data_IF_290326945141
#
_entry.id   IF_290326945141
#
_cell.length_a   1.000
_cell.length_b   1.000
_cell.length_c   1.000
_cell.angle_alpha   90.00
_cell.angle_beta   90.00
_cell.angle_gamma   90.00
#
_symmetry.space_group_name_H-M   'P 1'
#
loop_
_entity.id
_entity.type
_entity.pdbx_description
1 polymer ?
#
# COMPACT_ATOMS: atom_id res chain seq x y z
N UNK A 1 -18.64 -14.66 23.98
CA UNK A 1 -16.88 -13.74 25.22
C UNK A 1 -16.78 -12.45 24.85
N UNK A 2 -17.53 -11.69 25.77
CA UNK A 2 -17.13 -10.27 25.15
C UNK A 2 -15.53 -9.87 25.34
N UNK A 3 -14.81 -10.02 24.56
CA UNK A 3 -13.31 -9.86 24.94
C UNK A 3 -13.02 -8.30 25.78
N UNK A 4 -12.98 -8.30 27.04
CA UNK A 4 -12.94 -7.72 28.05
C UNK A 4 -11.63 -6.46 27.66
N UNK A 5 -11.65 -5.65 26.86
CA UNK A 5 -10.67 -4.80 26.78
C UNK A 5 -9.98 -4.23 27.39
N UNK A 6 -8.68 -4.10 27.46
CA UNK A 6 -7.63 -3.00 28.32
C UNK A 6 -8.17 -1.75 28.35
N UNK A 7 -7.97 -0.85 29.38
CA UNK A 7 -8.97 0.70 28.99
C UNK A 7 -7.08 1.06 29.48
N UNK A 8 -6.62 2.27 28.44
CA UNK A 8 -5.48 2.90 28.60
C UNK A 8 -5.91 4.35 28.73
N UNK A 9 -4.86 5.08 29.27
CA UNK A 9 -4.69 6.93 28.89
C UNK A 9 -3.85 6.79 28.81
N UNK A 10 -3.77 8.40 28.13
CA UNK A 10 -2.73 8.83 27.20
C UNK A 10 -2.10 9.88 28.11
N UNK A 11 -2.71 10.57 29.22
CA UNK A 11 -2.23 11.67 29.64
C UNK A 11 -1.00 11.76 29.77
N UNK A 12 -0.26 10.85 30.29
CA UNK A 12 1.07 10.98 30.51
C UNK A 12 2.23 10.07 29.62
N UNK A 13 1.24 9.82 28.40
CA UNK A 13 2.20 9.58 27.38
C UNK A 13 2.98 10.73 26.24
N UNK A 14 3.82 10.31 26.01
CA UNK A 14 4.62 11.39 24.62
C UNK A 14 3.81 10.86 23.37
N UNK A 15 3.54 12.30 23.00
CA UNK A 15 2.65 12.16 21.15
C UNK A 15 3.89 12.26 20.40
N UNK A 16 4.42 11.27 19.90
CA UNK A 16 5.66 10.72 18.75
C UNK A 16 5.26 11.43 16.91
N UNK A 17 3.87 10.77 17.34
CA UNK A 17 3.64 11.17 15.72
C UNK A 17 2.25 11.63 15.37
N UNK A 18 1.79 12.38 14.42
CA UNK A 18 0.35 12.31 14.02
C UNK A 18 -0.20 12.26 12.38
N UNK A 19 -1.03 11.49 12.07
CA UNK A 19 -1.71 11.21 10.77
C UNK A 19 -2.67 11.37 10.65
N UNK A 20 -3.19 10.97 9.22
CA UNK A 20 -4.63 11.10 8.99
C UNK A 20 -5.20 9.83 9.58
N UNK A 21 -4.56 8.80 9.64
CA UNK A 21 -5.64 7.55 10.29
C UNK A 21 -5.34 7.68 12.06
N UNK A 22 -4.55 8.43 12.62
CA UNK A 22 -4.38 8.13 13.91
C UNK A 22 -3.41 9.21 14.87
N UNK A 23 -3.24 9.05 16.08
CA UNK A 23 -2.14 9.36 16.59
C UNK A 23 -1.27 8.47 17.07
N UNK A 24 0.31 8.61 17.72
CA UNK A 24 0.90 7.46 17.87
C UNK A 24 1.87 8.08 19.19
N UNK A 25 1.74 7.37 20.24
CA UNK A 25 1.97 7.54 21.53
C UNK A 25 3.51 7.19 22.17
N UNK A 26 4.34 7.39 22.35
CA UNK A 26 5.36 6.50 23.43
C UNK A 26 4.75 5.90 24.65
N UNK A 27 4.72 4.25 25.01
CA UNK A 27 4.48 3.72 26.40
C UNK A 27 5.90 4.16 27.16
N UNK A 28 7.01 3.21 26.12
CA UNK A 28 8.29 2.92 27.26
C UNK A 28 9.39 2.83 25.82
N UNK A 29 10.22 2.20 26.29
CA UNK A 29 11.32 2.27 25.33
C UNK A 29 11.27 1.09 24.21
N UNK A 30 10.48 0.32 24.90
CA UNK A 30 9.91 -1.28 23.60
C UNK A 30 8.28 -1.06 23.05
N UNK A 31 7.83 -0.27 23.19
CA UNK A 31 6.41 -0.06 22.84
C UNK A 31 5.77 1.17 22.73
N UNK A 32 4.63 1.41 21.55
CA UNK A 32 3.84 2.73 21.31
C UNK A 32 2.97 2.56 21.08
N UNK A 33 1.67 3.15 21.44
CA UNK A 33 -0.08 2.84 21.00
C UNK A 33 0.19 3.87 20.32
N UNK A 34 -0.49 3.39 19.14
CA UNK A 34 -1.35 3.87 18.02
C UNK A 34 -2.68 4.07 18.43
N UNK A 35 -3.33 5.21 18.34
CA UNK A 35 -4.90 5.41 18.47
C UNK A 35 -5.25 5.62 17.45
N UNK A 36 -6.42 5.34 17.40
CA UNK A 36 -7.42 5.49 15.84
C UNK A 36 -7.93 6.83 16.22
N UNK A 37 -8.13 7.51 14.94
CA UNK A 37 -9.53 8.94 14.71
C UNK A 37 -10.64 8.33 14.81
N UNK A 38 -10.67 7.38 13.48
CA UNK A 38 -12.54 6.87 13.14
C UNK A 38 -11.78 5.46 12.93
N UNK A 39 -12.56 4.21 13.86
CA UNK A 39 -11.90 2.84 13.37
C UNK A 39 -13.55 1.67 14.14
N UNK A 40 -13.79 1.31 13.92
CA UNK A 40 -14.44 0.05 14.50
C UNK A 40 -13.91 -0.92 15.00
N UNK A 41 -14.82 -1.57 16.04
CA UNK A 41 -14.18 -2.33 16.33
C UNK A 41 -13.77 -4.01 15.59
N UNK A 42 -14.62 -4.24 14.59
CA UNK A 42 -14.55 -5.29 13.50
C UNK A 42 -13.06 -4.81 12.96
N UNK A 43 -12.82 -3.10 12.31
CA UNK A 43 -11.92 -3.22 11.43
C UNK A 43 -10.43 -3.46 12.35
N UNK A 44 -10.49 -2.80 13.54
CA UNK A 44 -9.41 -3.12 14.30
C UNK A 44 -9.25 -4.56 14.70
N UNK A 45 -9.65 -5.29 14.87
CA UNK A 45 -9.71 -7.29 14.78
C UNK A 45 -9.21 -7.65 13.74
N UNK A 46 -9.63 -6.56 12.72
CA UNK A 46 -8.94 -7.52 10.99
C UNK A 46 -7.79 -6.97 11.03
N UNK A 47 -7.44 -5.22 11.35
CA UNK A 47 -5.91 -5.20 11.54
C UNK A 47 -4.82 -5.92 12.20
N UNK A 48 -5.30 -5.70 13.18
CA UNK A 48 -4.65 -6.63 14.55
C UNK A 48 -4.47 -8.26 13.70
N UNK A 49 -5.39 -8.92 12.98
CA UNK A 49 -5.45 -10.06 12.47
C UNK A 49 -4.50 -10.14 11.40
N UNK A 50 -4.74 -9.36 10.32
CA UNK A 50 -3.99 -9.16 9.50
C UNK A 50 -2.20 -8.71 9.72
N UNK A 51 -1.84 -7.89 10.64
CA UNK A 51 -0.57 -8.09 11.12
C UNK A 51 -0.05 -9.20 11.67
N UNK A 52 -0.91 -9.85 12.24
CA UNK A 52 -0.79 -11.57 12.58
C UNK A 52 0.34 -12.43 11.46
N UNK A 53 -0.62 -12.35 10.10
CA UNK A 53 -0.47 -13.03 8.89
C UNK A 53 0.61 -12.38 8.36
N UNK A 54 1.43 -11.01 8.35
CA UNK A 54 2.05 -10.95 8.06
C UNK A 54 3.57 -10.90 8.53
N UNK A 55 3.51 -11.42 10.28
CA UNK A 55 4.72 -11.56 11.19
C UNK A 55 4.65 -13.39 10.85
N UNK A 56 3.82 -14.55 10.80
CA UNK A 56 3.66 -16.01 10.55
C UNK A 56 4.33 -16.01 9.14
N UNK A 57 4.01 -14.72 7.99
CA UNK A 57 4.95 -14.86 6.39
C UNK A 57 6.19 -14.67 6.61
N UNK A 58 6.80 -14.29 7.54
CA UNK A 58 8.13 -13.52 8.36
C UNK A 58 8.53 -12.70 7.31
N UNK A 59 7.49 -11.57 7.40
CA UNK A 59 7.95 -10.66 6.67
C UNK A 59 7.99 -9.41 7.71
N UNK A 60 9.63 -8.94 7.28
CA UNK A 60 9.69 -7.79 8.62
C UNK A 60 9.10 -7.00 8.65
N UNK A 61 8.26 -6.93 10.32
CA UNK A 61 7.32 -5.55 10.61
C UNK A 61 7.54 -5.68 12.14
N UNK A 62 7.05 -4.38 12.87
CA UNK A 62 6.77 -4.65 14.07
C UNK A 62 6.04 -5.00 14.82
N UNK A 63 5.89 -5.83 16.20
CA UNK A 63 5.30 -6.88 16.32
C UNK A 63 4.12 -6.09 17.34
N UNK A 64 2.86 -6.47 16.77
CA UNK A 64 1.34 -6.06 17.11
C UNK A 64 1.22 -6.79 18.27
N UNK A 65 1.29 -6.15 19.71
CA UNK A 65 0.74 -7.02 21.18
C UNK A 65 -0.92 -6.94 20.91
N UNK A 66 -1.22 -5.90 21.79
CA UNK A 66 -2.85 -5.46 22.11
C UNK A 66 -3.76 -4.80 21.87
N UNK A 67 -5.00 -5.33 21.68
CA UNK A 67 -6.08 -4.26 21.41
C UNK A 67 -6.48 -3.38 22.95
N UNK A 68 -6.92 -2.17 22.59
CA UNK A 68 -6.67 -1.57 23.93
C UNK A 68 -8.37 -0.30 23.84
N UNK A 69 -8.64 0.23 24.65
CA UNK A 69 -9.44 1.09 24.70
C UNK A 69 -9.14 2.21 25.08
N UNK A 70 -9.19 3.54 24.29
CA UNK A 70 -8.70 4.53 24.84
C UNK A 70 -9.54 5.85 25.35
N UNK A 71 -10.65 6.00 26.38
CA UNK A 71 -11.95 6.48 26.09
C UNK A 71 -12.92 6.10 25.56
N UNK A 72 -13.46 6.74 24.19
CA UNK A 72 -14.25 6.72 22.85
C UNK A 72 -13.61 6.13 21.82
N UNK A 73 -12.45 6.00 21.65
CA UNK A 73 -11.24 5.37 20.96
C UNK A 73 -11.09 3.83 21.10
N UNK A 74 -10.19 3.33 19.73
CA UNK A 74 -9.35 2.57 20.17
C UNK A 74 -7.49 2.53 19.25
N UNK A 75 -7.14 1.38 19.91
CA UNK A 75 -5.68 1.60 20.22
C UNK A 75 -5.20 0.09 19.81
N UNK A 76 -4.22 0.24 18.95
CA UNK A 76 -2.94 -1.18 19.18
C UNK A 76 -2.13 -0.47 19.78
N UNK A 77 -1.25 -1.63 20.53
CA UNK A 77 0.27 -1.28 20.98
C UNK A 77 1.49 -2.07 19.78
N UNK A 78 2.06 -2.08 19.36
CA UNK A 78 2.75 -2.13 18.83
C UNK A 78 4.73 -2.18 19.23
N UNK A 79 5.31 -2.74 18.94
CA UNK A 79 6.50 -2.85 19.08
C UNK A 79 7.45 -1.22 18.51
N UNK A 80 8.10 -0.69 19.61
CA UNK A 80 8.42 0.46 19.51
C UNK A 80 9.86 0.36 18.70
N UNK A 81 9.81 0.39 17.47
CA UNK A 81 11.39 0.46 16.37
C UNK A 81 11.76 1.97 17.05
N UNK A 82 12.69 2.44 17.38
CA UNK A 82 14.29 3.42 17.97
C UNK A 82 14.46 3.70 17.12
N UNK A 83 14.23 4.22 15.69
CA UNK A 83 14.88 4.60 13.96
C UNK A 83 14.17 5.56 13.35
N UNK A 84 14.63 5.97 12.63
CA UNK A 84 13.89 7.04 11.49
C UNK A 84 13.38 6.16 10.57
N UNK A 85 12.58 6.61 9.76
CA UNK A 85 11.95 5.75 8.66
C UNK A 85 13.21 6.39 7.49
N UNK A 86 12.84 5.29 6.67
CA UNK A 86 14.00 5.65 5.73
C UNK A 86 13.55 6.73 4.40
N UNK A 87 12.51 7.32 4.14
CA UNK A 87 12.66 8.86 3.58
C UNK A 87 13.38 9.39 4.60
N UNK A 88 12.92 9.65 5.73
CA UNK A 88 14.36 11.02 6.68
C UNK A 88 15.64 10.55 6.57
N UNK A 89 16.28 9.34 6.89
CA UNK A 89 17.44 8.61 6.57
C UNK A 89 18.28 9.20 5.18
N UNK A 90 17.60 8.84 4.59
CA UNK A 90 17.70 8.89 2.80
C UNK A 90 17.73 10.83 2.87
N UNK A 91 16.79 11.23 3.18
CA UNK A 91 17.04 12.98 2.99
C UNK A 91 18.20 13.26 3.71
N UNK A 92 18.63 12.92 5.02
CA UNK A 92 19.76 13.67 5.67
C UNK A 92 21.13 12.83 5.00
N UNK A 93 20.74 11.80 4.54
CA UNK A 93 21.89 11.02 3.98
C UNK A 93 21.67 10.43 2.32
N UNK A 94 21.34 11.56 1.31
CA UNK A 94 21.06 11.85 -0.07
C UNK A 94 22.61 10.23 -0.79
N UNK A 95 23.37 10.31 -0.36
CA UNK A 95 24.61 9.71 -1.24
C UNK A 95 24.06 8.45 -0.67
N UNK A 96 23.19 8.15 0.31
CA UNK A 96 22.83 6.52 0.31
C UNK A 96 22.10 5.79 -0.51
N UNK A 97 21.38 6.85 -1.59
CA UNK A 97 20.07 6.40 -2.57
C UNK A 97 20.30 4.92 -3.43
N UNK A 98 21.85 4.57 -3.37
CA UNK A 98 22.35 3.47 -4.27
C UNK A 98 21.86 2.45 -3.08
N UNK A 99 22.51 2.84 -2.38
CA UNK A 99 22.03 1.12 -0.85
C UNK A 99 21.17 1.34 -0.28
N UNK A 100 20.02 2.26 -0.01
CA UNK A 100 18.64 2.27 0.67
C UNK A 100 17.96 1.47 -1.06
N UNK A 101 17.47 2.12 -2.18
CA UNK A 101 16.89 1.85 -3.17
C UNK A 101 17.37 0.17 -2.98
N UNK A 102 18.63 -0.31 -3.27
CA UNK A 102 18.53 -1.64 -3.39
C UNK A 102 17.92 -2.79 -2.22
N UNK A 103 18.10 -2.44 -1.05
CA UNK A 103 17.72 -2.80 0.08
C UNK A 103 15.84 -2.37 -0.07
N UNK A 104 15.53 -1.25 -0.31
CA UNK A 104 14.00 -1.37 -0.75
C UNK A 104 13.74 -2.57 -1.66
N UNK A 105 14.12 -2.35 -3.14
CA UNK A 105 13.87 -3.21 -3.91
C UNK A 105 13.79 -4.60 -3.55
N UNK A 106 15.05 -5.47 -2.72
CA UNK A 106 14.88 -6.61 -1.63
C UNK A 106 13.91 -6.65 -1.27
N UNK A 107 13.05 -5.77 -0.03
CA UNK A 107 12.70 -6.06 0.51
C UNK A 107 10.97 -6.18 0.15
N UNK A 108 10.66 -5.19 -1.09
CA UNK A 108 9.68 -5.66 -1.84
C UNK A 108 9.43 -6.78 -2.37
N UNK A 109 10.76 -7.18 -2.73
CA UNK A 109 10.93 -8.35 -3.35
C UNK A 109 9.89 -9.63 -2.54
N UNK A 110 11.28 -9.71 -1.04
CA UNK A 110 10.84 -10.80 -0.46
C UNK A 110 9.38 -11.06 -0.09
N UNK A 111 8.84 -9.66 0.06
CA UNK A 111 7.25 -9.45 0.61
C UNK A 111 6.19 -10.08 -0.35
N UNK A 112 6.79 -10.07 -1.68
CA UNK A 112 5.82 -10.70 -2.92
C UNK A 112 6.01 -12.34 -2.83
N UNK A 113 7.43 -12.54 -2.42
CA UNK A 113 8.20 -13.81 -2.41
C UNK A 113 7.22 -14.71 -1.30
N UNK A 114 7.35 -14.17 0.15
CA UNK A 114 6.55 -14.55 0.83
C UNK A 114 5.28 -15.38 1.02
N UNK A 115 5.42 -16.83 1.45
CA UNK A 115 4.44 -17.91 1.15
C UNK A 115 2.73 -17.24 1.46
N UNK A 116 2.05 -16.80 1.05
CA UNK A 116 0.30 -16.47 1.58
C UNK A 116 -0.49 -17.49 1.47
N UNK A 117 0.19 -19.26 1.38
CA UNK A 117 -0.78 -20.09 1.02
C UNK A 117 -1.71 -20.03 2.62
N UNK A 118 -2.97 -20.38 3.15
CA UNK A 118 -3.74 -20.60 3.96
C UNK A 118 -3.61 -19.40 5.07
N UNK A 119 -3.52 -18.13 4.10
CA UNK A 119 -3.58 -17.30 5.47
C UNK A 119 -5.11 -16.66 5.70
N UNK A 120 -5.25 -15.71 6.59
CA UNK A 120 -6.30 -15.38 6.26
C UNK A 120 -6.31 -13.78 6.07
N UNK A 121 -6.15 -13.35 4.74
CA UNK A 121 -5.96 -12.17 4.38
C UNK A 121 -7.44 -12.06 3.05
N UNK A 122 -7.96 -11.11 3.47
CA UNK A 122 -8.70 -10.76 1.91
C UNK A 122 -7.42 -10.74 0.91
N UNK A 123 -8.26 -11.02 0.17
CA UNK A 123 -8.10 -10.51 -1.62
C UNK A 123 -8.23 -9.54 -2.20
N UNK A 124 -7.02 -9.07 -3.04
CA UNK A 124 -6.89 -7.38 -3.43
C UNK A 124 -8.64 -7.36 -4.53
N UNK A 125 -8.71 -8.62 -5.37
CA UNK A 125 -9.73 -8.62 -6.57
C UNK A 125 -11.12 -8.19 -5.94
N UNK A 126 -11.43 -9.04 -4.70
CA UNK A 126 -12.22 -8.96 -3.86
C UNK A 126 -12.72 -7.56 -3.30
N UNK A 127 -11.47 -6.71 -2.67
CA UNK A 127 -11.92 -5.60 -2.46
C UNK A 127 -11.83 -4.55 -3.41
N UNK A 128 -11.25 -4.80 -4.52
CA UNK A 128 -11.35 -3.94 -5.45
C UNK A 128 -12.79 -4.22 -5.86
N UNK A 129 -13.76 -4.85 -5.93
CA UNK A 129 -14.73 -5.36 -6.35
C UNK A 129 -16.02 -4.07 -5.25
N UNK A 130 -15.37 -4.78 -4.08
CA UNK A 130 -16.13 -3.96 -3.01
C UNK A 130 -16.39 -2.20 -3.10
N UNK A 131 -14.70 -2.01 -3.85
CA UNK A 131 -14.75 -0.55 -4.26
C UNK A 131 -15.33 0.03 -5.29
N UNK A 132 -15.74 -0.69 -6.31
CA UNK A 132 -16.63 -0.74 -7.41
C UNK A 132 -18.06 -0.82 -7.14
N UNK A 133 -18.62 -1.62 -5.97
CA UNK A 133 -19.78 -1.44 -5.17
C UNK A 133 -20.09 0.46 -4.76
N UNK A 134 -18.91 0.66 -4.05
CA UNK A 134 -19.28 1.58 -3.11
C UNK A 134 -18.91 2.87 -4.61
N UNK A 135 -18.72 2.88 -5.64
CA UNK A 135 -19.07 4.02 -6.37
C UNK A 135 -19.73 3.99 -7.17
N UNK A 136 -20.32 2.83 -7.77
CA UNK A 136 -21.25 2.43 -8.94
C UNK A 136 -22.85 3.66 -8.40
N UNK A 137 -23.13 4.07 -9.69
CA UNK A 137 -24.44 4.91 -8.78
C UNK A 137 -24.13 6.29 -8.21
N UNK A 138 -23.55 6.01 -8.07
CA UNK A 138 -22.85 7.39 -6.80
C UNK A 138 -21.95 8.67 -7.64
N UNK A 139 -20.53 8.08 -8.23
CA UNK A 139 -19.77 8.57 -9.46
C UNK A 139 -19.88 7.92 -10.64
N UNK A 140 -20.25 6.84 -10.24
CA UNK A 140 -19.71 6.47 -12.33
C UNK A 140 -21.13 5.40 -12.76
N UNK A 141 -21.39 5.27 -13.43
CA UNK A 141 -22.52 4.66 -14.44
C UNK A 141 -22.33 3.22 -14.40
N UNK A 142 -23.16 2.59 -14.38
CA UNK A 142 -22.98 0.98 -14.20
C UNK A 142 -22.25 0.31 -15.32
N UNK A 143 -22.23 0.88 -16.35
CA UNK A 143 -21.34 0.32 -17.40
C UNK A 143 -20.13 0.95 -17.47
N UNK A 144 -19.48 1.90 -16.81
CA UNK A 144 -18.22 1.88 -16.56
C UNK A 144 -17.66 1.29 -14.89
N UNK A 145 -18.45 0.41 -14.27
CA UNK A 145 -18.21 -0.43 -13.04
C UNK A 145 -18.45 -1.54 -14.09
N UNK A 146 -19.44 -1.64 -14.75
CA UNK A 146 -18.96 -2.71 -15.63
C UNK A 146 -17.44 -3.49 -15.94
N UNK A 147 -17.18 -2.42 -17.01
CA UNK A 147 -15.86 -2.43 -17.30
C UNK A 147 -14.48 -2.78 -16.73
N UNK A 148 -14.63 -1.35 -15.43
CA UNK A 148 -13.74 -1.67 -14.20
C UNK A 148 -13.59 -3.46 -13.47
N UNK A 149 -14.95 -3.53 -13.84
CA UNK A 149 -15.31 -5.61 -12.94
C UNK A 149 -14.21 -6.45 -14.22
N UNK A 150 -14.89 -6.33 -15.15
CA UNK A 150 -14.05 -6.77 -16.37
C UNK A 150 -12.38 -6.93 -16.22
N UNK A 151 -11.48 -5.79 -16.13
CA UNK A 151 -10.46 -5.50 -15.20
C UNK A 151 -9.66 -6.08 -14.47
N UNK A 152 -10.46 -6.21 -13.61
CA UNK A 152 -10.36 -6.70 -12.27
C UNK A 152 -10.02 -8.70 -12.10
N UNK A 153 -11.42 -8.75 -13.12
CA UNK A 153 -11.46 -10.32 -13.43
C UNK A 153 -10.06 -10.89 -14.47
N UNK A 154 -9.64 -9.63 -15.30
CA UNK A 154 -8.60 -10.28 -15.97
C UNK A 154 -7.15 -10.40 -15.06
N UNK A 155 -7.35 -9.40 -14.34
CA UNK A 155 -5.94 -9.73 -13.37
C UNK A 155 -5.65 -10.84 -12.25
N UNK A 156 -4.67 -11.75 -13.03
CA UNK A 156 -4.56 -12.53 -11.92
C UNK A 156 -4.82 -12.56 -10.74
N UNK A 157 -5.13 -13.76 -10.32
CA UNK A 157 -5.73 -13.74 -8.70
C UNK A 157 -3.90 -13.49 -7.56
N UNK A 158 -3.41 -13.66 -8.17
CA UNK A 158 -1.85 -14.05 -7.26
C UNK A 158 -2.14 -14.41 -5.97
N UNK A 159 -0.76 -14.73 -5.25
CA UNK A 159 -0.99 -14.96 -3.98
C UNK A 159 0.21 -14.52 -3.40
N UNK A 160 0.57 -13.27 -3.54
CA UNK A 160 1.65 -12.66 -3.01
C UNK A 160 0.97 -11.63 -1.97
N UNK A 161 1.90 -11.14 -0.80
CA UNK A 161 1.12 -10.31 0.03
C UNK A 161 1.68 -8.56 0.02
N UNK A 162 0.83 -8.45 -0.26
CA UNK A 162 0.81 -6.48 -0.67
C UNK A 162 0.50 -5.94 0.24
N UNK A 163 1.48 -4.83 -0.17
CA UNK A 163 1.36 -3.50 1.29
C UNK A 163 0.54 -2.57 1.06
N UNK A 164 -0.05 -2.53 -0.34
CA UNK A 164 -0.81 -1.11 -0.80
C UNK A 164 -0.48 0.09 -0.87
N UNK A 165 0.92 0.42 -0.26
CA UNK A 165 1.08 1.44 0.60
C UNK A 165 2.54 1.67 0.34
N UNK A 166 3.76 1.09 -0.27
CA UNK A 166 5.02 0.99 0.07
C UNK A 166 5.92 2.10 -0.73
N UNK A 167 6.55 2.77 0.58
CA UNK A 167 7.08 3.81 0.03
C UNK A 167 7.85 4.31 1.02
N UNK A 168 9.38 5.14 1.33
CA UNK A 168 10.26 5.28 1.93
C UNK A 168 9.78 5.88 3.30
N UNK A 169 8.72 6.46 3.58
CA UNK A 169 7.96 6.69 4.58
C UNK A 169 7.41 5.21 5.46
N UNK A 170 6.95 4.79 4.81
CA UNK A 170 6.52 2.89 5.50
C UNK A 170 7.58 2.34 5.52
N UNK A 171 8.86 2.17 5.48
CA UNK A 171 9.84 1.58 6.06
C UNK A 171 10.95 1.97 7.28
N UNK A 172 10.90 1.38 8.45
CA UNK A 172 12.38 1.83 9.12
C UNK A 172 13.20 0.94 8.77
N UNK A 173 14.56 2.23 9.25
CA UNK A 173 15.52 0.80 9.74
C UNK A 173 15.49 1.16 11.10
N UNK A 174 16.24 -0.76 11.32
CA UNK A 174 15.99 -1.22 12.66
C UNK A 174 17.58 -1.83 12.61
N UNK A 175 18.59 -1.41 13.59
CA UNK A 175 19.72 -2.22 13.90
C UNK A 175 20.30 -2.83 12.28
N UNK A 176 20.19 -2.15 10.97
CA UNK A 176 20.76 -2.44 10.02
C UNK A 176 19.29 -3.42 9.02
N UNK A 177 18.27 -3.92 9.40
CA UNK A 177 17.38 -4.30 8.75
C UNK A 177 16.28 -3.30 8.29
N UNK A 178 15.61 -3.72 7.53
CA UNK A 178 14.35 -2.91 7.01
C UNK A 178 13.22 -3.81 7.07
N UNK A 179 12.40 -2.70 8.02
CA UNK A 179 11.31 -3.65 8.29
C UNK A 179 9.75 -2.22 8.00
N UNK A 180 8.84 -3.07 7.61
CA UNK A 180 7.33 -2.57 6.91
C UNK A 180 6.65 -2.00 8.04
N UNK A 181 6.10 -1.02 7.81
CA UNK A 181 4.96 -0.17 9.39
C UNK A 181 3.77 0.32 8.21
N UNK A 182 2.95 0.45 8.90
CA UNK A 182 1.66 0.49 8.28
C UNK A 182 1.24 -0.36 7.28
N UNK A 183 0.97 -1.47 8.02
CA UNK A 183 0.45 -2.70 7.44
C UNK A 183 -1.03 -2.86 7.75
N UNK A 184 -1.76 -1.76 7.73
CA UNK A 184 -3.23 -1.61 7.83
C UNK A 184 -4.22 -2.24 6.76
N UNK A 185 -3.44 -1.73 5.45
CA UNK A 185 -4.46 -2.33 4.02
C UNK A 185 -3.32 -3.33 3.79
N UNK A 186 -2.76 -4.22 4.19
CA UNK A 186 -2.51 -5.41 3.82
C UNK A 186 -3.55 -6.34 3.28
N UNK A 187 -2.89 -7.14 2.10
CA UNK A 187 -4.00 -8.25 1.26
C UNK A 187 -3.08 -9.06 0.56
N UNK A 188 -3.54 -9.76 0.10
CA UNK A 188 -3.21 -10.77 -0.81
C UNK A 188 -3.64 -10.44 -2.34
N UNK A 189 -2.64 -10.50 -3.32
CA UNK A 189 -2.53 -10.48 -4.66
C UNK A 189 -1.74 -10.81 -5.93
N UNK A 190 -2.06 -9.90 -6.91
CA UNK A 190 -0.67 -10.21 -8.06
C UNK A 190 -0.12 -8.80 -7.63
N UNK A 191 1.23 -8.63 -7.69
CA UNK A 191 2.38 -7.73 -7.62
C UNK A 191 2.49 -6.59 -8.48
N UNK A 192 1.60 -6.79 -9.20
CA UNK A 192 1.05 -5.36 -10.23
C UNK A 192 0.32 -4.25 -9.19
N UNK A 193 -0.13 -4.45 -8.72
CA UNK A 193 -1.04 -3.50 -7.77
C UNK A 193 0.37 -2.82 -7.24
N UNK A 194 0.43 -3.55 -5.78
CA UNK A 194 1.89 -2.62 -5.14
C UNK A 194 3.12 -2.19 -6.26
N UNK A 195 3.41 -2.50 -7.23
CA UNK A 195 4.59 -1.87 -8.37
C UNK A 195 3.88 -0.51 -8.63
N UNK A 196 2.12 -0.76 -9.36
CA UNK A 196 1.56 0.56 -9.65
C UNK A 196 1.14 1.65 -8.65
N UNK A 197 1.10 1.24 -7.30
CA UNK A 197 1.34 1.89 -6.31
C UNK A 197 2.22 2.71 -5.95
N UNK A 198 3.43 2.09 -5.93
CA UNK A 198 4.63 2.63 -5.85
C UNK A 198 5.29 3.51 -7.29
N UNK A 199 4.78 3.11 -8.19
CA UNK A 199 5.11 3.80 -9.49
C UNK A 199 4.35 5.21 -9.24
N UNK A 200 2.75 5.38 -8.57
CA UNK A 200 2.14 6.31 -8.57
C UNK A 200 2.45 7.56 -7.52
N UNK A 201 3.10 6.51 -6.20
CA UNK A 201 3.73 7.53 -5.46
C UNK A 201 5.01 8.76 -5.77
N UNK A 202 6.27 7.67 -6.96
CA UNK A 202 7.54 8.56 -6.96
C UNK A 202 6.81 9.54 -8.30
N UNK A 203 5.83 9.19 -9.50
CA UNK A 203 5.79 9.70 -10.28
C UNK A 203 4.93 10.46 -10.67
N UNK A 204 3.78 10.26 -10.08
CA UNK A 204 2.48 11.18 -9.98
C UNK A 204 2.74 12.33 -8.40
N UNK A 205 3.35 12.05 -7.69
CA UNK A 205 3.24 12.34 -6.46
C UNK A 205 4.53 13.22 -6.32
N UNK A 206 5.45 12.96 -7.03
CA UNK A 206 6.46 13.88 -7.57
C UNK A 206 6.00 15.46 -8.67
N UNK A 207 4.73 15.75 -9.14
CA UNK A 207 3.81 16.29 -9.58
C UNK A 207 3.50 17.26 -8.21
N UNK A 208 3.73 16.45 -7.70
CA UNK A 208 2.77 17.26 -6.08
C UNK A 208 4.22 17.71 -5.03
N UNK A 209 5.26 18.33 -5.01
CA UNK A 209 6.03 18.25 -4.03
C UNK A 209 6.14 17.95 -2.36
N UNK A 210 4.80 19.24 -1.91
CA UNK A 210 4.47 19.12 -0.59
C UNK A 210 3.75 17.75 -0.26
N UNK A 211 3.09 17.23 -0.75
CA UNK A 211 2.14 15.68 -0.37
C UNK A 211 3.34 14.59 -0.72
N UNK A 212 4.50 14.68 -1.45
CA UNK A 212 5.39 14.01 -1.73
C UNK A 212 6.28 13.84 -0.84
N UNK A 213 7.05 15.12 0.18
CA UNK A 213 7.78 15.23 0.81
C UNK A 213 6.82 14.76 2.31
N UNK A 214 5.58 14.87 2.46
CA UNK A 214 4.95 14.70 3.26
C UNK A 214 4.85 13.36 3.47
N UNK A 215 4.50 12.35 2.31
CA UNK A 215 4.54 10.66 2.53
C UNK A 215 5.65 10.08 2.34
N UNK A 216 6.72 10.58 1.84
CA UNK A 216 8.01 10.03 1.66
C UNK A 216 9.03 10.44 2.17
N UNK A 217 9.17 11.53 2.69
CA UNK A 217 10.01 12.45 3.31
C UNK A 217 11.28 12.88 2.19
N UNK A 218 11.24 12.80 1.30
CA UNK A 218 11.61 13.24 -0.14
C UNK A 218 11.88 14.05 -1.08
N UNK A 219 12.56 14.62 -1.40
CA UNK A 219 12.27 15.88 -2.85
C UNK A 219 11.96 15.04 -3.70
N UNK A 220 11.52 15.65 -4.53
CA UNK A 220 10.86 14.70 -6.04
C UNK A 220 12.11 14.30 -6.99
N UNK A 221 13.31 14.72 -6.98
CA UNK A 221 14.67 14.35 -7.55
C UNK A 221 14.99 13.58 -7.04
N UNK A 222 15.22 13.10 -5.62
CA UNK A 222 15.75 11.67 -4.72
C UNK A 222 14.43 10.69 -5.03
N UNK A 223 13.51 10.71 -4.80
CA UNK A 223 12.10 10.24 -4.28
C UNK A 223 12.65 9.36 -6.16
N UNK A 224 12.55 9.60 -7.05
CA UNK A 224 12.22 9.53 -8.39
C UNK A 224 13.89 8.52 -8.95
N UNK A 225 14.97 8.58 -8.49
CA UNK A 225 16.50 8.02 -8.15
C UNK A 225 15.89 6.96 -7.41
N UNK A 226 15.53 7.26 -5.55
CA UNK A 226 15.61 6.07 -5.23
C UNK A 226 14.70 4.78 -5.65
N UNK A 227 13.10 5.36 -6.57
CA UNK A 227 12.13 4.61 -6.72
C UNK A 227 12.71 3.95 -8.30
N UNK A 228 13.59 3.94 -8.55
CA UNK A 228 13.99 4.21 -9.92
C UNK A 228 15.05 2.79 -9.31
N UNK A 229 15.97 2.63 -8.55
CA UNK A 229 16.78 1.99 -7.97
C UNK A 229 16.25 0.74 -7.57
N UNK A 230 14.85 0.68 -6.69
CA UNK A 230 14.26 -0.16 -6.15
C UNK A 230 13.37 -0.83 -7.13
N UNK A 231 12.90 -0.18 -8.34
CA UNK A 231 12.27 -1.16 -9.75
C UNK A 231 13.18 -1.75 -10.01
N UNK A 232 14.53 -1.36 -10.51
CA UNK A 232 15.63 -2.22 -11.16
C UNK A 232 16.29 -3.29 -10.48
N UNK A 233 16.29 -3.16 -9.15
CA UNK A 233 16.55 -4.47 -8.06
C UNK A 233 15.51 -5.39 -7.92
N UNK A 234 14.47 -5.10 -8.11
CA UNK A 234 13.25 -5.69 -7.59
C UNK A 234 12.98 -6.48 -9.30
N UNK A 235 13.42 -6.06 -10.44
CA UNK A 235 13.03 -6.95 -11.69
C UNK A 235 14.52 -7.71 -11.56
N UNK A 236 15.56 -7.07 -11.18
CA UNK A 236 16.76 -8.01 -11.31
C UNK A 236 16.61 -9.26 -12.02
N UNK A 237 16.25 -9.85 -11.18
CA UNK A 237 15.48 -11.58 -11.50
C UNK A 237 14.82 -12.06 -12.17
N UNK A 238 14.46 -11.10 -13.27
CA UNK A 238 13.33 -11.13 -14.30
C UNK A 238 14.03 -11.19 -15.54
N UNK A 239 13.17 -12.21 -16.52
CA UNK A 239 13.73 -11.84 -17.84
C UNK A 239 13.07 -10.66 -18.41
N UNK A 240 14.05 -10.22 -19.38
CA UNK A 240 13.74 -9.00 -19.83
C UNK A 240 12.20 -8.49 -20.51
N UNK A 241 12.06 -9.59 -21.48
CA UNK A 241 10.22 -9.55 -21.81
C UNK A 241 9.40 -9.68 -20.56
N UNK A 242 9.63 -10.29 -19.52
CA UNK A 242 8.65 -9.89 -18.63
C UNK A 242 9.30 -8.84 -17.68
N UNK A 243 10.08 -8.51 -17.89
CA UNK A 243 10.08 -6.83 -16.70
C UNK A 243 9.95 -6.02 -17.76
N UNK A 244 9.71 -6.04 -19.46
CA UNK A 244 9.23 -4.91 -20.04
C UNK A 244 7.55 -4.98 -20.33
N UNK A 245 7.18 -6.23 -19.93
CA UNK A 245 5.72 -6.49 -20.21
C UNK A 245 5.19 -5.46 -18.55
N UNK A 246 5.37 -5.94 -17.79
CA UNK A 246 5.14 -4.99 -16.33
C UNK A 246 5.32 -3.78 -16.36
N UNK A 247 6.59 -3.11 -16.79
CA UNK A 247 6.98 -1.89 -16.54
C UNK A 247 5.92 -1.23 -17.89
N UNK A 248 5.21 -1.72 -18.43
CA UNK A 248 4.26 -1.45 -19.78
C UNK A 248 2.90 -1.47 -18.69
N UNK A 249 2.31 -2.78 -18.27
CA UNK A 249 1.48 -2.71 -17.50
C UNK A 249 1.24 -1.93 -16.33
N UNK A 250 2.26 -1.28 -15.26
CA UNK A 250 2.43 -0.41 -14.43
C UNK A 250 1.44 0.99 -15.20
N UNK A 251 2.24 1.43 -16.01
CA UNK A 251 1.94 2.41 -16.82
C UNK A 251 0.31 2.66 -17.25
N UNK A 252 0.07 1.28 -17.82
CA UNK A 252 -1.05 1.45 -18.23
C UNK A 252 -2.37 1.11 -17.21
N UNK A 253 -1.98 0.74 -15.93
CA UNK A 253 -2.98 0.21 -14.88
C UNK A 253 -2.83 1.77 -13.82
N UNK A 254 -2.11 2.68 -14.16
CA UNK A 254 -2.11 4.11 -13.56
C UNK A 254 -3.50 4.24 -12.99
N UNK A 255 -4.53 4.62 -14.67
CA UNK A 255 -5.64 5.26 -14.77
C UNK A 255 -6.67 4.33 -14.00
N UNK A 256 -6.54 3.17 -13.95
CA UNK A 256 -7.42 2.23 -13.11
C UNK A 256 -7.47 2.69 -11.76
N UNK A 257 -6.40 2.56 -11.00
CA UNK A 257 -5.55 2.59 -9.99
C UNK A 257 -6.54 3.94 -9.00
N UNK A 258 -5.98 4.80 -10.26
CA UNK A 258 -6.38 6.51 -10.07
C UNK A 258 -8.31 6.33 -9.35
N UNK A 259 -8.53 5.76 -10.53
CA UNK A 259 -10.00 5.88 -10.48
C UNK A 259 -10.59 4.55 -9.11
N UNK A 260 -10.11 4.10 -8.59
CA UNK A 260 -10.40 2.82 -7.81
C UNK A 260 -10.08 3.57 -6.36
N UNK A 261 -8.81 5.08 -6.32
CA UNK A 261 -9.20 5.47 -5.51
C UNK A 261 -10.46 6.05 -4.81
N UNK A 262 -11.24 6.16 -5.64
CA UNK A 262 -12.26 6.78 -5.04
C UNK A 262 -13.20 5.68 -4.32
N UNK A 263 -13.36 4.47 -4.47
CA UNK A 263 -13.66 3.72 -3.97
C UNK A 263 -12.95 3.15 -2.41
N UNK A 264 -11.93 3.31 -3.02
CA UNK A 264 -10.87 2.88 -1.56
C UNK A 264 -11.35 4.04 -0.50
N UNK A 265 -11.09 5.42 -0.52
CA UNK A 265 -11.44 6.37 0.08
C UNK A 265 -12.61 6.50 0.75
N UNK A 266 -13.91 5.94 -0.04
CA UNK A 266 -15.28 6.14 0.39
C UNK A 266 -15.89 7.06 0.44
N UNK A 267 -16.42 7.54 1.56
CA UNK A 267 -17.14 8.07 1.95
C UNK A 267 -16.71 9.53 2.13
N UNK A 268 -15.07 9.58 2.01
CA UNK A 268 -14.44 10.70 2.26
C UNK A 268 -13.59 11.05 0.72
N UNK A 269 -14.59 10.38 -0.15
CA UNK A 269 -14.42 10.75 -1.30
C UNK A 269 -15.19 12.27 -1.94
N UNK A 270 -16.25 12.52 -0.96
CA UNK A 270 -17.14 13.58 -1.04
C UNK A 270 -16.05 14.89 -0.49
N UNK A 271 -15.16 14.63 0.19
CA UNK A 271 -14.06 15.80 0.27
C UNK A 271 -12.80 16.40 -0.75
N UNK A 272 -13.06 15.29 -1.31
CA UNK A 272 -12.06 15.53 -2.55
C UNK A 272 -12.31 16.78 -3.64
N UNK A 273 -11.46 17.38 -4.19
CA UNK A 273 -11.52 18.20 -4.68
C UNK A 273 -12.01 18.65 -5.72
N UNK A 274 -13.17 19.61 -6.22
CA UNK A 274 -13.69 19.12 -7.71
C UNK A 274 -12.93 19.06 -8.83
N UNK A 275 -11.59 19.51 -8.82
CA UNK A 275 -10.45 19.62 -9.71
C UNK A 275 -9.97 18.28 -9.90
N UNK A 276 -9.70 17.32 -8.37
CA UNK A 276 -9.34 16.02 -8.23
C UNK A 276 -10.49 14.91 -9.25
N UNK A 277 -11.49 15.42 -8.85
CA UNK A 277 -12.84 14.33 -9.33
C UNK A 277 -12.84 14.60 -10.38
N UNK A 278 -12.59 15.64 -11.47
CA UNK A 278 -13.08 16.10 -12.71
C UNK A 278 -11.95 15.47 -13.24
N UNK A 279 -10.76 15.17 -12.84
CA UNK A 279 -9.21 14.17 -13.48
C UNK A 279 -9.96 12.94 -13.57
N UNK A 280 -10.51 12.68 -12.24
CA UNK A 280 -10.38 11.32 -12.37
C UNK A 280 -11.75 10.20 -13.17
N UNK A 281 -12.52 11.15 -12.85
CA UNK A 281 -13.66 10.82 -13.82
C UNK A 281 -13.84 11.32 -15.41
N UNK A 282 -13.19 12.43 -15.46
CA UNK A 282 -13.77 12.97 -17.43
C UNK A 282 -11.92 12.69 -17.99
N UNK A 283 -10.79 12.47 -16.75
CA UNK A 283 -9.97 12.03 -18.01
C UNK A 283 -9.62 10.98 -18.11
N UNK A 284 -9.21 10.27 -16.74
CA UNK A 284 -8.83 8.73 -16.36
C UNK A 284 -9.42 7.75 -16.92
N UNK A 285 -11.02 7.73 -16.27
CA UNK A 285 -12.32 6.74 -17.16
C UNK A 285 -12.44 6.85 -18.36
N UNK A 286 -12.23 7.67 -18.82
CA UNK A 286 -12.53 7.56 -20.83
C UNK A 286 -10.85 7.34 -20.97
N UNK A 287 -9.86 7.32 -20.94
CA UNK A 287 -8.98 6.73 -21.24
C UNK A 287 -8.44 4.51 -21.03
N UNK A 288 -9.61 4.69 -20.03
CA UNK A 288 -9.53 3.30 -19.67
C UNK A 288 -10.41 2.77 -20.54
N UNK A 289 -11.21 3.16 -20.86
CA UNK A 289 -12.42 2.81 -22.10
C UNK A 289 -12.05 2.84 -23.50
N UNK A 290 -10.88 3.53 -23.81
CA UNK A 290 -10.51 3.62 -24.68
C UNK A 290 -9.27 2.43 -24.77
N UNK A 291 -8.48 2.27 -23.53
CA UNK A 291 -7.38 1.23 -23.56
C UNK A 291 -7.79 -0.10 -23.20
N UNK A 292 -8.95 -0.46 -22.93
CA UNK A 292 -9.50 -1.46 -21.72
C UNK A 292 -9.39 -3.13 -22.73
N UNK A 293 -9.12 -2.83 -24.01
CA UNK A 293 -9.30 -4.69 -25.10
C UNK A 293 -7.86 -4.87 -24.79
N UNK A 294 -6.72 -3.70 -24.76
CA UNK A 294 -5.26 -3.73 -25.15
C UNK A 294 -4.93 -4.20 -23.45
N UNK A 295 -5.79 -3.37 -22.48
CA UNK A 295 -4.97 -3.65 -21.31
C UNK A 295 -5.56 -5.00 -20.67
N UNK A 296 -6.52 -5.83 -21.04
CA UNK A 296 -7.20 -7.07 -20.12
C UNK A 296 -6.33 -8.00 -21.53
N UNK A 297 -5.98 -7.82 -22.80
CA UNK A 297 -4.89 -8.81 -23.85
C UNK A 297 -3.91 -8.62 -22.94
N UNK A 298 -2.82 -7.63 -22.68
CA UNK A 298 -1.71 -7.53 -22.10
C UNK A 298 -1.83 -8.16 -20.79
N UNK A 299 -3.04 -8.09 -19.90
CA UNK A 299 -3.27 -8.68 -18.73
C UNK A 299 -3.06 -10.23 -18.61
N UNK A 300 -3.47 -10.67 -20.18
CA UNK A 300 -3.05 -12.34 -20.19
C UNK A 300 -2.20 -12.69 -20.46
N UNK A 301 -1.00 -12.16 -20.85
CA UNK A 301 0.52 -12.38 -20.74
C UNK A 301 1.16 -12.32 -19.36
N UNK A 302 0.43 -12.37 -18.50
CA UNK A 302 1.05 -11.93 -17.21
C UNK A 302 0.77 -13.25 -16.32
N UNK A 303 -0.58 -13.85 -16.72
CA UNK A 303 -0.78 -15.08 -16.01
C UNK A 303 -0.11 -16.45 -16.84
N UNK A 304 0.46 -16.40 -18.16
CA UNK A 304 0.77 -17.12 -18.52
C UNK A 304 2.39 -17.50 -18.26
N UNK A 305 2.77 -15.95 -17.35
CA UNK A 305 4.51 -15.66 -17.67
C UNK A 305 4.29 -16.35 -16.04
N UNK A 306 3.98 -16.20 -14.78
CA UNK A 306 3.36 -16.75 -13.80
C UNK A 306 2.95 -18.39 -13.60
N UNK A 307 2.51 -18.67 -14.92
CA UNK A 307 2.73 -20.38 -15.22
C UNK A 307 3.97 -20.81 -15.77
N UNK A 308 5.02 -19.91 -16.15
CA UNK A 308 6.32 -20.57 -16.99
C UNK A 308 6.08 -20.89 -18.38
N UNK A 309 4.31 -20.79 -19.11
CA UNK A 309 4.14 -20.55 -20.14
C UNK A 309 4.63 -19.95 -21.31
N UNK A 310 5.28 -18.75 -21.09
CA UNK A 310 5.96 -17.95 -22.34
C UNK A 310 7.13 -18.72 -22.50
N UNK A 311 7.24 -19.16 -23.11
CA UNK A 311 8.17 -19.69 -24.31
C UNK A 311 8.68 -18.78 -25.49
#
# INVERSE_FOLDING_TARGET
MEYEMKEMSIENLDLIAQGGMGKIYRINDEQILKVFNDISLEELQKQKSSAVEVFKAMVPTPISFELVRVGDKYGIIYEFIGSAPVGKVLAEHPERVQEIGEKMGMLLRNQHEASMENRSLEYMNDRANAWIDRIENKYIKEKDARMLREIVKAIPRGNCLLHCDFHEGNVMIHNGEYLLIDIDEVCIGHPLYDLTYHYINHEFLAKQPEMLLKSTGLTPKLAKESARITRATYFKTMDKKTEALYKDLMTGFVPFLLVMNIGRIGEKAAYMTKSSMFLLLHVFLPILRLRKHRFIRDLGFLDMSDKGELG
#
